data_IF_472916439947
#
_entry.id   IF_472916439947
#
_cell.length_a   1.000
_cell.length_b   1.000
_cell.length_c   1.000
_cell.angle_alpha   90.00
_cell.angle_beta   90.00
_cell.angle_gamma   90.00
#
_symmetry.space_group_name_H-M   'P 1'
#
loop_
_entity.id
_entity.type
_entity.pdbx_description
1 polymer ?
#
# COMPACT_ATOMS: atom_id res chain seq x y z
N UNK A 1 45.20 23.98 -1.82
CA UNK A 1 44.53 22.57 -2.46
C UNK A 1 44.01 22.07 -1.34
N UNK A 2 43.82 22.14 -0.03
CA UNK A 2 43.11 21.32 0.82
C UNK A 2 41.55 22.23 0.66
N UNK A 3 41.26 23.44 0.86
CA UNK A 3 40.21 24.41 0.66
C UNK A 3 39.62 24.07 -1.02
N UNK A 4 40.46 24.06 -1.78
CA UNK A 4 40.01 23.33 -2.83
C UNK A 4 38.98 21.81 -3.37
N UNK A 5 39.85 21.24 -2.60
CA UNK A 5 39.10 19.56 -2.49
C UNK A 5 37.61 19.61 -1.57
N UNK A 6 37.67 20.05 -0.68
CA UNK A 6 36.44 20.82 0.17
C UNK A 6 35.50 21.23 -0.67
N UNK A 7 35.85 22.09 -1.43
CA UNK A 7 35.05 23.31 -1.94
C UNK A 7 34.59 22.02 -3.20
N UNK A 8 35.19 21.25 -3.81
CA UNK A 8 34.73 20.06 -5.11
C UNK A 8 33.77 19.00 -4.21
N UNK A 9 33.98 18.74 -3.24
CA UNK A 9 33.72 17.62 -2.21
C UNK A 9 32.14 18.05 -1.75
N UNK A 10 32.04 19.50 -1.51
CA UNK A 10 30.81 20.24 -1.10
C UNK A 10 29.96 20.44 -2.17
N UNK A 11 30.49 20.89 -3.91
CA UNK A 11 29.78 20.32 -5.02
C UNK A 11 29.36 19.53 -5.56
N UNK A 12 30.10 18.67 -5.46
CA UNK A 12 29.44 16.91 -5.70
C UNK A 12 28.44 16.86 -4.83
N UNK A 13 28.57 17.15 -3.95
CA UNK A 13 27.40 16.68 -2.83
C UNK A 13 26.00 17.40 -3.69
N UNK A 14 26.22 18.80 -3.59
CA UNK A 14 25.49 19.48 -3.93
C UNK A 14 24.52 18.96 -5.30
N UNK A 15 25.29 18.42 -5.98
CA UNK A 15 24.98 18.31 -7.39
C UNK A 15 24.20 16.93 -7.24
N UNK A 16 24.62 16.03 -6.49
CA UNK A 16 23.55 14.67 -6.36
C UNK A 16 22.75 14.81 -5.66
N UNK A 17 22.34 15.29 -4.79
CA UNK A 17 21.49 16.38 -3.94
C UNK A 17 20.40 16.78 -4.68
N UNK A 18 21.02 18.24 -5.49
CA UNK A 18 20.02 19.22 -5.83
C UNK A 18 19.05 18.68 -6.53
N UNK A 19 18.76 18.00 -7.61
CA UNK A 19 17.75 17.40 -8.26
C UNK A 19 16.47 17.11 -7.18
N UNK A 20 16.53 16.57 -5.97
CA UNK A 20 15.58 16.32 -5.58
C UNK A 20 14.94 17.01 -4.10
N UNK A 21 15.65 18.40 -4.24
CA UNK A 21 15.57 19.18 -3.21
C UNK A 21 14.35 20.65 -3.30
N UNK A 22 13.49 20.34 -4.44
CA UNK A 22 12.92 21.32 -4.60
C UNK A 22 11.46 21.21 -5.84
N UNK A 23 11.23 19.84 -5.61
CA UNK A 23 9.58 19.08 -6.04
C UNK A 23 8.76 18.89 -4.61
N UNK A 24 7.57 20.31 -4.75
CA UNK A 24 6.17 19.72 -4.12
C UNK A 24 5.91 18.20 -3.54
N UNK A 25 6.26 18.37 -2.47
CA UNK A 25 5.41 16.62 -2.21
C UNK A 25 4.13 16.36 -0.52
N UNK A 26 3.60 15.62 -0.94
CA UNK A 26 2.78 15.59 0.16
C UNK A 26 3.00 14.00 1.06
N UNK A 27 2.55 14.36 1.88
CA UNK A 27 2.95 12.87 3.04
C UNK A 27 1.37 12.46 2.93
N UNK A 28 1.48 11.06 2.28
CA UNK A 28 -0.08 10.07 2.47
C UNK A 28 0.21 8.99 2.97
N UNK A 29 -1.05 8.44 3.26
CA UNK A 29 -0.71 6.70 4.41
C UNK A 29 -2.04 5.86 3.20
N UNK A 30 -1.45 5.11 3.58
CA UNK A 30 -2.80 3.99 3.43
C UNK A 30 -2.68 2.61 4.24
N UNK A 31 -3.37 1.97 4.09
CA UNK A 31 -3.77 0.95 5.50
C UNK A 31 -4.59 -0.51 4.72
N UNK A 32 -3.57 -1.57 4.99
CA UNK A 32 -3.28 -2.94 4.46
C UNK A 32 -4.31 -4.22 5.03
N UNK A 33 -5.31 -5.01 5.41
CA UNK A 33 -5.39 -5.90 6.02
C UNK A 33 -4.89 -6.88 5.73
N UNK A 34 -4.15 -7.25 4.56
CA UNK A 34 -3.46 -8.20 4.35
C UNK A 34 -1.78 -8.40 4.65
N UNK A 35 -1.38 -9.48 3.68
CA UNK A 35 -0.02 -9.28 3.97
C UNK A 35 0.94 -8.57 2.73
N UNK A 36 1.63 -7.57 3.69
CA UNK A 36 2.87 -7.09 2.82
C UNK A 36 4.09 -7.43 2.54
N UNK A 37 4.17 -8.03 2.87
CA UNK A 37 5.52 -8.51 2.95
C UNK A 37 6.53 -8.39 1.53
N UNK A 38 7.34 -7.98 1.75
CA UNK A 38 8.69 -7.81 0.68
C UNK A 38 8.26 -6.28 0.31
N UNK A 39 6.96 -5.13 0.84
CA UNK A 39 7.00 -4.13 0.92
C UNK A 39 8.21 -3.63 1.45
N UNK A 40 9.06 -2.81 1.48
CA UNK A 40 10.04 -1.80 2.30
C UNK A 40 10.13 -0.81 2.53
N UNK A 41 10.57 -0.03 3.41
CA UNK A 41 10.90 1.58 2.86
C UNK A 41 11.97 1.49 1.87
N UNK A 42 11.85 2.91 1.56
CA UNK A 42 12.07 3.31 0.16
C UNK A 42 11.35 2.85 -0.70
N UNK A 43 10.51 1.68 -0.80
CA UNK A 43 10.41 1.00 -1.90
C UNK A 43 9.30 2.34 -2.78
N UNK A 44 9.04 1.90 -4.39
CA UNK A 44 8.77 3.12 -4.95
C UNK A 44 7.65 2.91 -5.06
N UNK A 45 6.55 4.50 -5.26
CA UNK A 45 5.33 4.51 -5.24
C UNK A 45 4.91 4.91 -6.82
N UNK A 46 4.18 4.35 -7.52
CA UNK A 46 4.10 4.78 -9.19
C UNK A 46 2.76 4.56 -9.95
N UNK A 47 2.43 5.21 -10.15
CA UNK A 47 1.27 6.00 -10.42
C UNK A 47 1.69 5.66 -12.28
N UNK A 48 0.53 4.47 -12.60
CA UNK A 48 0.48 3.87 -13.86
C UNK A 48 2.18 3.30 -15.01
N UNK A 49 2.82 3.15 -13.83
CA UNK A 49 4.24 2.36 -13.98
C UNK A 49 5.42 3.73 -13.81
N UNK A 50 5.04 5.25 -13.62
CA UNK A 50 5.69 5.69 -13.50
C UNK A 50 5.66 5.86 -11.90
N UNK A 51 7.23 6.49 -11.77
CA UNK A 51 7.27 6.58 -10.44
C UNK A 51 7.19 7.98 -10.01
N UNK A 52 6.41 8.41 -8.93
CA UNK A 52 5.59 9.21 -8.36
C UNK A 52 6.31 9.84 -7.10
N UNK A 53 6.44 8.36 -6.65
CA UNK A 53 6.86 8.72 -4.79
C UNK A 53 7.83 7.95 -4.40
N UNK A 54 7.68 7.34 -3.00
CA UNK A 54 8.38 6.14 -2.38
C UNK A 54 8.08 6.00 -1.29
N UNK A 55 7.95 4.94 -0.51
CA UNK A 55 7.39 4.33 1.08
C UNK A 55 8.49 4.74 1.83
N UNK A 56 7.97 5.55 2.81
CA UNK A 56 8.72 5.98 3.98
C UNK A 56 8.60 5.66 5.19
N UNK A 57 7.52 5.24 5.63
CA UNK A 57 7.49 4.36 7.12
C UNK A 57 6.30 3.24 6.47
N UNK A 58 6.50 1.80 7.44
CA UNK A 58 5.63 1.40 7.47
C UNK A 58 5.12 0.25 9.23
N UNK A 59 4.26 0.78 9.65
CA UNK A 59 3.97 0.53 11.02
C UNK A 59 3.06 -0.67 10.98
N UNK A 60 2.31 -1.19 12.38
CA UNK A 60 1.44 -1.47 12.61
C UNK A 60 0.34 -0.24 12.96
N UNK A 61 -1.30 -0.52 13.09
CA UNK A 61 -2.09 0.51 13.29
C UNK A 61 -1.70 0.42 14.56
N UNK A 62 -1.44 -0.51 15.67
CA UNK A 62 -1.39 -0.07 17.11
C UNK A 62 -0.21 0.95 17.47
N UNK A 63 0.46 0.82 16.35
CA UNK A 63 2.08 1.58 16.80
C UNK A 63 1.67 3.00 16.39
N UNK A 64 1.24 3.25 15.10
CA UNK A 64 0.85 4.55 14.71
C UNK A 64 -0.26 5.21 15.33
N UNK A 65 -0.94 4.51 15.64
CA UNK A 65 -2.58 5.27 16.24
C UNK A 65 -2.56 4.57 18.12
N UNK A 66 -2.04 4.67 18.84
CA UNK A 66 -1.80 3.89 20.04
C UNK A 66 -3.22 4.51 21.06
N UNK A 67 -4.09 5.53 20.71
CA UNK A 67 -5.10 6.12 21.76
C UNK A 67 -6.50 5.39 20.89
N UNK A 68 -6.44 4.58 19.64
CA UNK A 68 -7.52 3.79 19.26
C UNK A 68 -7.48 2.63 19.77
N UNK A 69 -6.68 1.85 20.22
CA UNK A 69 -6.06 0.46 20.29
C UNK A 69 -6.70 -0.44 21.68
N UNK A 70 -7.79 0.33 22.07
CA UNK A 70 -8.34 -0.34 23.59
C UNK A 70 -9.19 -1.47 23.20
N UNK A 71 -9.24 -1.30 21.74
CA UNK A 71 -10.18 -2.91 21.19
C UNK A 71 -9.22 -3.80 19.96
N UNK A 72 -8.11 -2.84 20.06
CA UNK A 72 -7.23 -3.50 18.74
C UNK A 72 -6.46 -4.58 19.58
N UNK A 73 -6.83 -4.93 20.43
CA UNK A 73 -5.60 -6.84 20.92
C UNK A 73 -6.60 -7.70 21.25
N UNK A 74 -7.42 -7.51 19.78
CA UNK A 74 -7.70 -8.44 18.71
C UNK A 74 -7.17 -8.53 17.24
N UNK A 75 -5.79 -9.75 17.67
CA UNK A 75 -5.61 -9.57 16.48
C UNK A 75 -5.52 -10.05 15.52
N UNK A 76 -6.84 -9.77 14.98
CA UNK A 76 -7.81 -10.13 14.00
C UNK A 76 -8.30 -8.46 12.98
N UNK A 77 -7.70 -7.50 14.04
CA UNK A 77 -8.17 -5.90 13.64
C UNK A 77 -6.61 -5.20 13.06
N UNK A 78 -5.56 -6.04 13.77
CA UNK A 78 -4.45 -5.00 12.93
C UNK A 78 -4.21 -4.70 11.57
N UNK A 79 -3.99 -3.66 11.17
CA UNK A 79 -3.74 -3.19 10.10
C UNK A 79 -2.19 -2.83 9.72
N UNK A 80 -1.88 -2.96 8.73
CA UNK A 80 -0.25 -2.02 8.14
C UNK A 80 -0.47 -1.10 7.67
N UNK A 81 -0.01 0.15 8.58
CA UNK A 81 -0.16 1.76 8.51
C UNK A 81 1.37 1.87 6.97
N UNK A 82 1.12 2.26 5.99
CA UNK A 82 1.81 2.28 4.93
C UNK A 82 1.96 4.28 5.52
N UNK A 83 2.78 4.59 5.00
CA UNK A 83 3.27 5.86 5.11
C UNK A 83 4.46 6.27 3.79
N UNK A 84 4.38 7.14 2.71
CA UNK A 84 4.60 7.45 1.61
C UNK A 84 4.72 9.21 1.30
N UNK A 85 5.78 9.38 0.89
CA UNK A 85 6.06 10.31 -0.06
C UNK A 85 5.59 10.45 -1.50
N UNK A 86 4.88 11.33 -1.65
CA UNK A 86 4.63 11.15 -3.47
C UNK A 86 5.10 12.80 -3.89
N UNK A 87 5.24 12.66 -4.96
CA UNK A 87 5.86 13.94 -5.44
C UNK A 87 3.99 14.56 -6.06
N UNK A 88 3.36 15.38 -5.68
CA UNK A 88 2.19 15.90 -6.65
C UNK A 88 2.29 17.11 -7.16
N UNK A 89 2.17 17.32 -8.67
CA UNK A 89 1.97 18.38 -8.99
C UNK A 89 0.69 19.38 -8.90
N UNK A 90 1.23 20.44 -7.58
CA UNK A 90 -0.02 21.61 -7.22
C UNK A 90 -0.26 21.09 -6.19
N UNK A 91 -0.77 22.01 -5.53
CA UNK A 91 -1.93 22.21 -4.37
C UNK A 91 -3.29 21.41 -4.88
N UNK A 92 -3.54 21.63 -6.15
CA UNK A 92 -4.90 21.08 -6.64
C UNK A 92 -4.88 19.40 -6.30
N UNK A 93 -4.08 18.99 -6.33
CA UNK A 93 -4.04 17.34 -6.07
C UNK A 93 -4.78 17.46 -4.56
N UNK A 94 -4.47 17.55 -3.72
CA UNK A 94 -5.03 17.46 -2.18
C UNK A 94 -6.75 18.43 -2.07
N UNK A 95 -6.85 19.35 -2.82
CA UNK A 95 -8.15 19.70 -3.19
C UNK A 95 -8.68 18.62 -3.90
N UNK A 96 -8.64 17.76 -4.56
CA UNK A 96 -9.32 17.02 -5.07
C UNK A 96 -9.07 15.64 -5.06
N UNK A 97 -8.37 15.11 -3.86
CA UNK A 97 -8.10 14.06 -3.33
C UNK A 97 -9.64 12.72 -3.14
N UNK A 98 -10.20 13.47 -2.19
CA UNK A 98 -11.69 13.20 -1.87
C UNK A 98 -12.44 12.90 -3.60
N UNK A 99 -12.13 13.84 -4.36
CA UNK A 99 -13.30 13.37 -5.64
C UNK A 99 -11.77 12.02 -6.53
N UNK A 100 -11.01 12.29 -6.69
CA UNK A 100 -10.24 10.89 -6.98
C UNK A 100 -10.19 9.92 -6.43
N UNK A 101 -10.61 9.60 -5.27
CA UNK A 101 -11.13 8.07 -4.17
C UNK A 101 -12.40 8.07 -5.07
N UNK A 102 -13.54 8.99 -4.72
CA UNK A 102 -14.87 8.77 -5.28
C UNK A 102 -14.98 8.14 -6.51
N UNK A 103 -13.94 8.80 -7.58
CA UNK A 103 -13.51 8.14 -8.92
C UNK A 103 -12.97 7.03 -8.87
N UNK A 104 -12.67 6.01 -7.40
CA UNK A 104 -11.92 5.08 -7.62
C UNK A 104 -10.35 5.06 -7.28
N UNK A 105 -9.83 6.35 -7.20
CA UNK A 105 -8.49 5.85 -7.11
C UNK A 105 -7.81 5.43 -5.79
N UNK A 106 -6.97 4.49 -5.80
CA UNK A 106 -6.28 3.08 -5.01
C UNK A 106 -4.85 3.06 -5.10
N UNK A 107 -5.06 2.27 -3.92
CA UNK A 107 -3.08 1.64 -3.53
C UNK A 107 -3.53 0.14 -3.79
N UNK A 108 -2.52 -0.31 -4.45
CA UNK A 108 -2.31 -1.99 -4.46
C UNK A 108 -0.96 -2.06 -4.33
N UNK A 109 -0.96 -3.32 -3.56
CA UNK A 109 0.81 -3.69 -3.56
C UNK A 109 1.13 -4.52 -5.35
N UNK A 110 2.39 -4.46 -5.43
CA UNK A 110 2.23 -5.22 -6.86
C UNK A 110 4.02 -5.67 -6.88
N UNK A 111 3.95 -6.50 -7.73
CA UNK A 111 5.82 -7.51 -7.59
C UNK A 111 6.49 -6.70 -8.46
N UNK A 112 7.45 -6.53 -8.10
CA UNK A 112 8.40 -5.67 -8.72
C UNK A 112 9.68 -6.87 -9.26
N UNK A 113 9.05 -7.27 -10.27
CA UNK A 113 9.99 -8.72 -10.96
C UNK A 113 9.77 -9.97 -10.43
N UNK A 114 10.53 -10.99 -9.65
CA UNK A 114 10.78 -11.99 -9.41
C UNK A 114 10.88 -12.36 -8.39
N UNK A 115 11.54 -11.24 -7.88
CA UNK A 115 12.58 -11.48 -6.54
C UNK A 115 11.33 -11.75 -5.16
N UNK A 116 10.23 -11.11 -5.24
CA UNK A 116 8.90 -10.94 -4.03
C UNK A 116 9.35 -9.58 -3.68
N UNK A 117 9.73 -8.92 -4.07
CA UNK A 117 9.90 -7.51 -3.84
C UNK A 117 8.92 -6.47 -4.22
N UNK A 118 8.21 -6.04 -3.41
CA UNK A 118 6.86 -4.95 -3.23
C UNK A 118 6.87 -3.84 -3.90
N UNK A 119 6.10 -3.10 -4.53
CA UNK A 119 6.18 -1.49 -5.07
C UNK A 119 4.61 -1.31 -4.29
N UNK A 120 4.00 -0.01 -4.22
CA UNK A 120 3.20 0.63 -4.46
C UNK A 120 2.32 0.94 -5.57
N UNK A 121 1.20 0.37 -6.39
CA UNK A 121 0.71 0.81 -7.28
C UNK A 121 -0.73 1.98 -7.30
N UNK A 122 -0.35 3.30 -7.26
CA UNK A 122 -1.60 4.18 -7.08
C UNK A 122 -2.19 3.62 -8.61
N UNK A 123 -3.56 3.46 -8.89
CA UNK A 123 -4.49 3.49 -9.93
C UNK A 123 -5.96 4.10 -9.60
N UNK A 124 -6.44 4.28 -10.81
CA UNK A 124 -8.28 4.19 -10.45
C UNK A 124 -8.71 3.09 -10.95
N UNK A 125 -9.26 2.04 -10.08
CA UNK A 125 -9.69 1.35 -9.78
C UNK A 125 -11.53 1.27 -9.86
N UNK A 126 -12.70 0.21 -10.66
CA UNK A 126 -13.66 0.48 -10.37
C UNK A 126 -14.00 0.43 -8.84
N UNK A 127 -14.94 1.97 -8.26
CA UNK A 127 -15.10 1.81 -7.24
C UNK A 127 -16.23 0.96 -6.48
N UNK A 128 -17.28 0.25 -7.08
CA UNK A 128 -18.35 -0.75 -7.32
C UNK A 128 -17.38 -2.13 -6.51
N UNK A 129 -16.39 -2.41 -6.38
CA UNK A 129 -15.47 -3.47 -6.55
C UNK A 129 -14.54 -3.43 -5.35
N UNK A 130 -13.98 -1.91 -5.58
CA UNK A 130 -12.97 -1.89 -4.48
C UNK A 130 -13.57 -0.17 -4.01
N UNK A 131 -14.68 -0.76 -3.15
CA UNK A 131 -15.17 0.44 -2.05
C UNK A 131 -13.92 1.26 -1.59
N UNK A 132 -14.05 2.67 -0.83
CA UNK A 132 -12.89 3.12 0.21
C UNK A 132 -13.08 2.71 1.44
N UNK A 133 -14.49 2.60 1.98
CA UNK A 133 -14.36 2.09 3.32
C UNK A 133 -14.30 0.41 3.39
N UNK A 134 -13.48 -0.13 2.64
CA UNK A 134 -13.00 -1.78 2.69
C UNK A 134 -12.10 -1.93 3.92
N UNK A 135 -11.26 -1.17 4.10
CA UNK A 135 -10.49 -1.46 5.73
C UNK A 135 -11.02 -0.29 6.56
N UNK A 136 -11.67 -0.68 7.58
CA UNK A 136 -12.72 -0.09 8.79
C UNK A 136 -11.36 0.63 9.41
N UNK A 137 -11.30 1.93 10.09
CA UNK A 137 -10.82 2.56 10.63
C UNK A 137 -11.57 2.84 11.61
N UNK A 138 -10.96 3.59 13.49
CA UNK A 138 -12.18 4.31 13.88
C UNK A 138 -10.73 5.39 14.35
N UNK A 139 -9.48 5.93 13.76
CA UNK A 139 -8.98 6.68 14.37
C UNK A 139 -8.88 8.15 12.66
N UNK A 140 -8.12 9.21 13.36
CA UNK A 140 -8.21 10.09 12.32
C UNK A 140 -6.81 10.08 11.49
N UNK A 141 -6.75 10.25 10.01
CA UNK A 141 -5.73 9.87 9.57
C UNK A 141 -4.52 11.11 9.70
N UNK A 142 -3.31 10.48 9.75
CA UNK A 142 -2.26 11.82 10.16
C UNK A 142 -2.13 12.35 9.36
N UNK A 143 -2.13 11.66 7.88
CA UNK A 143 -1.60 11.94 6.66
C UNK A 143 -2.99 12.03 5.58
N UNK A 144 -2.85 11.99 5.00
CA UNK A 144 -3.82 12.48 3.28
C UNK A 144 -3.78 10.84 3.24
N UNK A 145 -5.54 10.55 3.56
CA UNK A 145 -5.49 8.97 3.38
C UNK A 145 -5.95 8.66 1.98
N UNK A 146 -5.52 7.20 1.19
CA UNK A 146 -5.95 6.82 -0.17
C UNK A 146 -6.27 5.38 -0.10
N UNK A 147 -7.38 4.90 -0.10
CA UNK A 147 -8.04 3.30 0.08
C UNK A 147 -7.30 2.64 -0.52
N UNK A 148 -6.84 1.44 0.41
CA UNK A 148 -6.17 0.60 -0.28
C UNK A 148 -7.26 -0.40 -1.23
N UNK A 149 -6.19 -1.17 -1.81
CA UNK A 149 -7.28 -2.30 -2.71
C UNK A 149 -6.10 -3.40 -2.94
N UNK A 150 -7.13 -5.03 -2.77
CA UNK A 150 -5.92 -6.16 -2.72
C UNK A 150 -5.59 -6.14 -4.36
N UNK A 151 -3.90 -6.48 -4.19
CA UNK A 151 -3.78 -7.01 -5.39
C UNK A 151 -3.98 -8.16 -6.09
N UNK A 152 -4.15 -8.49 -7.54
CA UNK A 152 -4.69 -9.38 -8.34
C UNK A 152 -4.11 -11.26 -7.59
N UNK A 153 -2.86 -11.16 -6.95
CA UNK A 153 -2.10 -11.90 -6.48
C UNK A 153 -2.98 -12.36 -5.24
N UNK A 154 -3.62 -11.15 -4.38
CA UNK A 154 -3.96 -11.33 -3.47
C UNK A 154 -5.48 -11.97 -3.69
N UNK A 155 -6.10 -11.65 -4.48
CA UNK A 155 -7.65 -12.31 -5.11
C UNK A 155 -7.47 -13.47 -5.78
N UNK A 156 -6.41 -13.82 -6.12
CA UNK A 156 -6.26 -15.01 -6.64
C UNK A 156 -6.29 -16.05 -5.78
N UNK A 157 -5.70 -15.73 -4.57
CA UNK A 157 -5.11 -16.75 -3.29
C UNK A 157 -6.49 -16.80 -2.72
N UNK A 158 -7.40 -15.49 -2.64
CA UNK A 158 -8.66 -15.70 -1.93
C UNK A 158 -9.49 -16.34 -2.56
N UNK A 159 -9.88 -16.33 -4.11
CA UNK A 159 -10.49 -17.12 -4.73
C UNK A 159 -10.25 -18.43 -4.47
N UNK A 160 -8.80 -18.71 -4.49
CA UNK A 160 -8.38 -20.57 -4.66
C UNK A 160 -8.84 -21.08 -3.46
N UNK A 161 -8.84 -20.41 -2.15
CA UNK A 161 -9.02 -20.51 -0.86
C UNK A 161 -10.70 -20.80 -0.97
N UNK A 162 -11.84 -19.93 -1.26
CA UNK A 162 -13.01 -19.55 -1.76
C UNK A 162 -13.72 -21.24 -2.41
N UNK A 163 -12.77 -21.43 -3.38
CA UNK A 163 -12.74 -22.66 -4.13
C UNK A 163 -12.96 -24.11 -3.61
N UNK A 164 -11.93 -23.82 -2.56
CA UNK A 164 -11.16 -25.61 -1.88
C UNK A 164 -12.57 -25.53 -0.57
N UNK A 165 -12.68 -24.26 -0.26
CA UNK A 165 -13.42 -24.46 0.74
C UNK A 165 -15.28 -24.89 0.39
N UNK A 166 -15.33 -24.37 -1.08
CA UNK A 166 -16.67 -25.05 -1.80
C UNK A 166 -16.41 -26.35 -1.65
N UNK A 167 -15.39 -26.84 -2.50
CA UNK A 167 -15.32 -28.68 -2.38
C UNK A 167 -15.49 -29.06 -1.02
N UNK A 168 -14.56 -28.78 -0.21
CA UNK A 168 -14.80 -29.00 1.53
C UNK A 168 -15.99 -29.40 1.53
N UNK A 169 -17.43 -28.11 1.08
CA UNK A 169 -18.44 -28.66 1.88
C UNK A 169 -19.37 -28.99 1.00
N UNK A 170 -19.07 -29.64 -0.39
CA UNK A 170 -19.48 -30.86 -0.89
C UNK A 170 -19.40 -32.18 -0.68
N UNK A 171 -18.78 -32.06 0.14
CA UNK A 171 -18.84 -33.26 0.69
C UNK A 171 -18.23 -34.87 0.11
N UNK A 172 -17.52 -34.42 -1.00
CA UNK A 172 -17.34 -35.38 -1.73
C UNK A 172 -16.87 -36.65 -1.68
N UNK A 173 -15.98 -36.53 -0.76
CA UNK A 173 -15.56 -38.08 0.33
C UNK A 173 -16.98 -39.24 0.47
N UNK A 174 -18.22 -38.01 0.91
CA UNK A 174 -18.85 -39.00 1.13
C UNK A 174 -19.82 -39.40 0.03
N UNK A 175 -20.16 -39.33 -1.15
CA UNK A 175 -20.43 -40.20 -2.01
C UNK A 175 -19.32 -41.35 -2.95
N UNK A 176 -18.04 -41.17 -2.62
CA UNK A 176 -16.67 -42.40 -3.28
C UNK A 176 -17.05 -43.47 -1.89
N UNK A 177 -17.70 -43.35 -1.18
CA UNK A 177 -17.74 -44.19 -0.16
C UNK A 177 -19.34 -45.38 -0.28
N UNK A 178 -19.85 -44.47 -0.43
CA UNK A 178 -21.68 -45.63 -0.88
C UNK A 178 -21.54 -46.42 -2.25
N UNK A 179 -20.67 -45.77 -3.07
CA UNK A 179 -20.47 -46.64 -4.63
C UNK A 179 -19.39 -47.66 -4.63
N UNK A 180 -18.95 -48.16 -3.82
CA UNK A 180 -18.28 -49.39 -3.81
C UNK A 180 -18.76 -50.56 -3.28
N UNK A 181 -19.62 -51.62 -3.88
CA UNK A 181 -20.22 -52.52 -3.35
C UNK A 181 -19.53 -53.61 -3.14
#
# INVERSE_FOLDING_TARGET
>A
FVVAAIAAAIASILILLGPSLGKPYAEMETYFQFSISGLEVGAPVKFRGIQVGQVQEILLSTEAYPSSSQEILSETKAVAVVRMRMELAGKEVESHLQDYINHGLRIQTQLAGITGSLYLSVDFLDPKKYPADRVPFDWKPKYLFIPSAPSLSNEIVENVKGFLASLDSLNINKDLQETVP
#
